data_IF_123927494597
#
_entry.id   IF_123927494597
#
_cell.length_a   1.000
_cell.length_b   1.000
_cell.length_c   1.000
_cell.angle_alpha   90.00
_cell.angle_beta   90.00
_cell.angle_gamma   90.00
#
_symmetry.space_group_name_H-M   'P 1'
#
loop_
_entity.id
_entity.type
_entity.pdbx_description
1 polymer ?
#
# COMPACT_ATOMS: atom_id res chain seq x y z
N UNK A 1 35.49 -49.42 -25.18
CA UNK A 1 34.82 -49.25 -23.73
C UNK A 1 33.82 -47.61 -23.85
N UNK A 2 32.90 -47.88 -23.48
CA UNK A 2 31.76 -46.29 -24.29
C UNK A 2 32.08 -45.51 -23.33
N UNK A 3 31.95 -44.68 -24.04
CA UNK A 3 31.70 -42.66 -23.66
C UNK A 3 30.69 -42.33 -23.19
N UNK A 4 30.90 -42.10 -21.81
CA UNK A 4 30.21 -41.50 -20.84
C UNK A 4 29.65 -40.01 -20.97
N UNK A 5 28.29 -39.49 -21.84
CA UNK A 5 28.05 -38.11 -22.12
C UNK A 5 28.13 -37.39 -20.65
N UNK A 6 28.94 -36.20 -20.21
CA UNK A 6 28.30 -35.65 -19.31
C UNK A 6 26.95 -34.48 -19.27
N UNK A 7 26.09 -34.60 -18.49
CA UNK A 7 25.34 -33.89 -18.95
C UNK A 7 25.21 -32.75 -18.15
N UNK A 8 25.77 -31.29 -18.85
CA UNK A 8 25.73 -30.51 -18.67
C UNK A 8 24.30 -29.90 -17.68
N UNK A 9 23.97 -29.51 -16.52
CA UNK A 9 23.45 -28.85 -15.72
C UNK A 9 23.37 -27.27 -16.37
N UNK A 10 22.33 -27.03 -16.94
CA UNK A 10 21.47 -25.85 -17.45
C UNK A 10 21.62 -24.67 -16.49
N UNK A 11 22.43 -24.02 -16.49
CA UNK A 11 22.03 -22.83 -15.50
C UNK A 11 20.42 -22.15 -15.39
N UNK A 12 20.01 -21.92 -14.49
CA UNK A 12 18.31 -21.13 -14.60
C UNK A 12 17.84 -19.94 -15.19
N UNK A 13 17.43 -19.96 -16.01
CA UNK A 13 16.90 -18.71 -17.20
C UNK A 13 16.94 -17.74 -16.20
N UNK A 14 17.37 -16.79 -15.71
CA UNK A 14 17.14 -15.25 -15.66
C UNK A 14 15.90 -14.66 -16.27
N UNK A 15 14.52 -14.90 -16.08
CA UNK A 15 13.39 -14.17 -16.65
C UNK A 15 13.61 -12.80 -16.41
N UNK A 16 13.75 -12.39 -17.69
CA UNK A 16 13.38 -11.05 -18.04
C UNK A 16 12.48 -10.69 -18.27
N UNK A 17 11.45 -10.26 -16.87
CA UNK A 17 10.41 -9.57 -16.97
C UNK A 17 10.33 -7.71 -17.40
N UNK A 18 10.10 -7.88 -18.84
CA UNK A 18 9.79 -6.84 -19.71
C UNK A 18 8.19 -6.13 -19.37
N UNK A 19 8.44 -5.24 -18.78
CA UNK A 19 6.72 -4.87 -18.42
C UNK A 19 6.55 -3.48 -17.51
N UNK A 20 7.05 -2.19 -18.28
CA UNK A 20 6.61 -0.84 -18.08
C UNK A 20 6.01 -0.56 -17.01
N UNK A 21 5.99 -0.37 -15.92
CA UNK A 21 5.13 0.27 -14.85
C UNK A 21 6.27 1.13 -13.51
N UNK A 22 6.16 1.87 -13.22
CA UNK A 22 7.06 2.56 -12.38
C UNK A 22 7.08 2.06 -10.74
N UNK A 23 7.73 0.94 -11.14
CA UNK A 23 8.35 0.21 -9.98
C UNK A 23 9.49 1.15 -9.22
N UNK A 24 9.40 1.06 -7.75
CA UNK A 24 10.65 1.59 -6.68
C UNK A 24 11.88 1.50 -7.92
N UNK A 25 12.46 2.61 -8.47
CA UNK A 25 13.92 2.22 -9.09
C UNK A 25 14.74 2.79 -7.92
N UNK A 26 15.54 1.87 -8.31
CA UNK A 26 17.22 1.64 -7.02
C UNK A 26 16.93 0.79 -6.01
N UNK A 27 16.28 -0.34 -5.76
CA UNK A 27 16.72 -1.34 -5.01
C UNK A 27 15.93 -1.40 -3.66
N UNK A 28 14.93 -0.29 -3.70
CA UNK A 28 13.86 -0.21 -2.96
C UNK A 28 12.66 -1.37 -3.08
N UNK A 29 12.29 -2.09 -2.29
CA UNK A 29 11.52 -3.07 -2.09
C UNK A 29 10.01 -2.40 -1.88
N UNK A 30 10.00 -1.67 -1.27
CA UNK A 30 8.46 -0.96 -0.96
C UNK A 30 8.70 0.94 -0.65
N UNK A 31 7.43 1.66 -1.13
CA UNK A 31 7.52 2.77 -1.54
C UNK A 31 6.36 3.24 0.18
N UNK A 32 6.97 4.17 0.71
CA UNK A 32 6.03 4.43 1.85
C UNK A 32 5.15 6.08 2.06
N UNK A 33 4.37 6.03 2.10
CA UNK A 33 3.70 7.06 2.17
C UNK A 33 2.54 7.41 3.19
N UNK A 34 1.71 8.49 3.65
CA UNK A 34 0.93 8.80 4.48
C UNK A 34 -0.25 8.23 3.27
N UNK A 35 -1.30 7.51 3.96
CA UNK A 35 -2.78 7.02 3.43
C UNK A 35 -2.85 8.31 2.74
N UNK A 36 -3.38 9.50 3.46
CA UNK A 36 -3.62 10.63 3.36
C UNK A 36 -3.27 11.70 4.20
N UNK A 37 -3.19 13.27 3.61
CA UNK A 37 -2.61 14.00 3.91
C UNK A 37 -3.18 14.60 5.30
N UNK A 38 -4.10 14.11 5.41
CA UNK A 38 -4.55 14.24 7.20
C UNK A 38 -5.43 13.52 7.67
N UNK A 39 -5.65 13.67 9.08
CA UNK A 39 -6.43 12.78 9.60
C UNK A 39 -7.84 12.99 9.31
N UNK A 40 -8.71 11.63 9.75
CA UNK A 40 -10.32 11.27 9.29
C UNK A 40 -11.05 12.82 9.62
N UNK A 41 -11.58 13.16 8.20
CA UNK A 41 -12.48 14.15 8.23
C UNK A 41 -13.66 14.09 8.92
N UNK A 42 -14.56 15.24 9.44
CA UNK A 42 -16.12 14.77 10.02
C UNK A 42 -16.76 14.21 9.53
N UNK A 43 -18.42 13.30 9.68
CA UNK A 43 -18.95 12.86 9.03
C UNK A 43 -19.54 13.93 8.21
N UNK A 44 -20.02 13.83 6.86
CA UNK A 44 -20.89 14.93 6.14
C UNK A 44 -19.93 16.01 5.28
N UNK A 45 -18.48 16.24 5.83
CA UNK A 45 -17.49 17.61 5.00
C UNK A 45 -17.41 16.99 3.79
N UNK A 46 -17.48 15.38 3.18
CA UNK A 46 -17.36 14.71 1.88
C UNK A 46 -18.41 13.43 1.74
N UNK A 47 -19.32 14.03 1.05
CA UNK A 47 -20.48 13.12 0.30
C UNK A 47 -21.43 13.74 -0.39
N UNK A 48 -22.44 13.01 -0.70
CA UNK A 48 -23.49 13.01 -1.57
C UNK A 48 -24.53 14.20 -0.88
N UNK A 49 -24.51 14.35 0.65
CA UNK A 49 -24.69 15.19 1.08
C UNK A 49 -24.68 16.68 1.23
N UNK A 50 -23.00 16.70 0.94
CA UNK A 50 -22.87 17.74 1.06
C UNK A 50 -22.95 19.21 0.23
N UNK A 51 -23.48 20.48 1.26
CA UNK A 51 -24.12 21.51 1.11
C UNK A 51 -23.45 21.86 -0.28
N UNK A 52 -22.09 21.94 -0.68
CA UNK A 52 -21.80 22.30 -1.87
C UNK A 52 -20.75 21.32 -2.57
N UNK A 53 -21.41 20.53 -3.61
CA UNK A 53 -20.64 19.20 -4.21
C UNK A 53 -19.31 19.47 -4.97
N UNK A 54 -19.67 20.72 -5.09
CA UNK A 54 -17.62 21.09 -6.21
C UNK A 54 -16.81 21.07 -5.04
N UNK A 55 -17.21 22.28 -3.97
CA UNK A 55 -16.44 22.27 -3.08
C UNK A 55 -16.28 20.61 -2.04
N UNK A 56 -16.84 19.81 -1.87
CA UNK A 56 -17.03 18.68 -1.33
C UNK A 56 -16.03 17.72 -2.17
N UNK A 57 -16.28 17.79 -3.92
CA UNK A 57 -15.26 17.06 -5.14
C UNK A 57 -14.05 17.24 -4.28
N UNK A 58 -13.49 18.44 -4.48
CA UNK A 58 -12.12 19.02 -4.42
C UNK A 58 -11.33 18.93 -3.21
N UNK A 59 -12.20 18.73 -2.47
CA UNK A 59 -11.60 17.82 -0.69
C UNK A 59 -11.41 16.91 -0.88
N UNK A 60 -12.08 15.77 -1.49
CA UNK A 60 -12.17 14.14 -1.61
C UNK A 60 -11.03 14.26 -2.79
N UNK A 61 -10.62 15.00 -3.71
CA UNK A 61 -9.21 14.70 -4.59
C UNK A 61 -8.22 14.87 -3.35
N UNK A 62 -8.00 15.98 -2.55
CA UNK A 62 -7.23 16.49 -1.77
C UNK A 62 -6.78 15.38 -0.69
N UNK A 63 -8.15 14.78 -0.06
CA UNK A 63 -7.83 13.87 1.01
C UNK A 63 -7.23 12.23 0.07
N UNK A 64 -7.43 12.17 -1.25
CA UNK A 64 -6.85 10.76 -2.46
C UNK A 64 -5.80 11.29 -2.94
N UNK A 65 -5.14 12.25 -2.56
CA UNK A 65 -3.66 12.93 -3.23
C UNK A 65 -2.38 11.62 -3.12
N UNK A 66 -2.18 11.33 -2.10
CA UNK A 66 -1.48 9.50 -2.09
C UNK A 66 -1.37 8.21 -2.70
N UNK A 67 -3.07 8.62 -2.78
CA UNK A 67 -3.52 7.20 -3.35
C UNK A 67 -3.64 7.07 -4.94
N UNK A 68 -4.05 7.78 -5.71
CA UNK A 68 -4.56 8.14 -6.89
C UNK A 68 -3.31 7.72 -7.85
N UNK A 69 -2.27 8.06 -7.72
CA UNK A 69 -1.02 7.56 -8.04
C UNK A 69 -1.20 5.80 -8.79
N UNK A 70 -1.31 4.99 -7.51
CA UNK A 70 -1.16 3.73 -7.24
C UNK A 70 -2.73 2.84 -7.88
N UNK A 71 -3.25 3.56 -7.45
CA UNK A 71 -4.85 3.63 -8.52
C UNK A 71 -4.68 3.50 -9.75
N UNK A 72 -3.99 4.25 -10.82
CA UNK A 72 -3.90 4.38 -12.15
C UNK A 72 -2.94 3.02 -12.39
N UNK A 73 -1.80 3.33 -11.82
CA UNK A 73 -0.27 2.56 -11.82
C UNK A 73 -0.89 1.16 -11.84
N UNK A 74 -1.62 0.53 -11.12
CA UNK A 74 -2.17 -0.88 -10.77
C UNK A 74 -1.33 -1.22 -9.59
N UNK A 75 -0.40 -0.82 -9.22
CA UNK A 75 0.50 -1.02 -7.93
C UNK A 75 -0.32 -1.76 -6.96
N UNK A 76 0.37 -2.99 -6.15
CA UNK A 76 -0.31 -3.85 -4.96
C UNK A 76 -0.21 -2.50 -4.18
N UNK A 77 -0.90 -1.69 -3.05
CA UNK A 77 -0.82 -0.94 -2.26
C UNK A 77 -1.67 -1.34 -1.06
N UNK A 78 -1.29 -1.08 0.09
CA UNK A 78 -1.82 -1.28 1.66
C UNK A 78 -1.74 -0.30 2.49
N UNK A 79 -2.55 0.03 3.15
CA UNK A 79 -2.62 0.73 4.25
C UNK A 79 -2.69 0.19 5.63
N UNK A 80 -2.04 0.54 6.40
CA UNK A 80 -1.70 0.40 8.17
C UNK A 80 -1.93 0.92 9.04
N UNK A 81 -2.44 1.20 9.98
CA UNK A 81 -3.03 2.12 11.13
C UNK A 81 -1.46 1.84 12.07
N UNK A 82 -0.21 2.50 11.94
CA UNK A 82 0.86 2.94 12.56
C UNK A 82 0.60 3.57 13.69
N UNK A 83 -0.65 4.56 13.63
CA UNK A 83 -0.66 5.71 14.67
C UNK A 83 -1.88 6.18 14.88
N UNK A 84 -2.03 6.79 16.03
CA UNK A 84 -3.26 7.41 16.78
C UNK A 84 -3.11 8.70 16.79
N UNK A 85 -4.15 9.79 16.57
CA UNK A 85 -4.03 11.07 16.70
C UNK A 85 -4.11 11.44 18.61
N UNK A 86 -4.65 12.62 18.83
CA UNK A 86 -4.86 12.86 20.41
C UNK A 86 -6.78 12.89 20.20
N UNK A 87 -7.34 12.97 19.41
CA UNK A 87 -8.56 12.45 19.26
C UNK A 87 -9.39 11.02 19.34
N UNK A 88 -7.63 9.89 19.40
CA UNK A 88 -7.94 8.85 19.26
C UNK A 88 -8.73 8.31 17.54
N UNK A 89 -8.42 8.66 17.02
CA UNK A 89 -8.45 8.50 15.49
C UNK A 89 -7.31 7.56 14.36
N UNK A 90 -7.14 6.50 14.22
CA UNK A 90 -6.33 5.75 13.25
C UNK A 90 -5.54 6.50 12.21
N UNK A 91 -4.85 7.25 12.21
CA UNK A 91 -4.08 7.47 11.34
C UNK A 91 -3.01 6.27 10.46
N UNK A 92 -3.39 6.53 9.04
CA UNK A 92 -2.87 5.24 8.04
C UNK A 92 -1.53 5.56 7.33
N UNK A 93 -0.48 4.17 7.84
CA UNK A 93 0.70 4.18 6.12
C UNK A 93 0.07 3.67 5.63
N UNK A 94 0.35 4.31 4.18
CA UNK A 94 0.49 3.50 3.06
C UNK A 94 1.91 2.84 2.56
N UNK A 95 1.94 1.82 2.48
CA UNK A 95 2.89 0.81 1.59
C UNK A 95 2.33 0.32 0.57
N UNK A 96 3.55 0.84 -0.95
CA UNK A 96 3.19 0.01 -2.22
C UNK A 96 4.38 -0.57 -2.86
N UNK A 97 4.07 -1.53 -3.52
CA UNK A 97 5.30 -2.19 -3.63
C UNK A 97 5.31 -2.35 -5.37
N UNK A 98 6.35 -3.25 -6.08
CA UNK A 98 6.63 -3.43 -7.67
C UNK A 98 4.69 -4.41 -7.57
N UNK A 99 4.34 -4.49 -9.18
CA UNK A 99 3.43 -5.07 -9.82
C UNK A 99 3.79 -6.47 -9.58
N UNK A 100 2.61 -7.29 -8.88
CA UNK A 100 2.96 -8.42 -8.51
C UNK A 100 3.61 -9.10 -7.42
N UNK A 101 3.86 -8.16 -6.13
CA UNK A 101 4.85 -8.35 -5.24
C UNK A 101 3.85 -8.04 -3.92
N UNK A 102 2.55 -8.49 -3.91
CA UNK A 102 1.94 -8.50 -3.11
C UNK A 102 2.76 -9.13 -1.76
N UNK A 103 3.02 -10.17 -1.93
CA UNK A 103 3.57 -10.73 -1.03
C UNK A 103 4.84 -10.03 -0.03
N UNK A 104 5.46 -9.12 -0.61
CA UNK A 104 6.13 -8.20 0.23
C UNK A 104 5.32 -7.25 1.02
N UNK A 105 4.04 -6.65 0.72
CA UNK A 105 3.36 -6.25 1.87
C UNK A 105 2.62 -6.98 2.76
N UNK A 106 2.48 -7.88 2.72
CA UNK A 106 2.21 -9.32 3.48
C UNK A 106 3.00 -9.29 4.65
N UNK A 107 4.29 -10.09 4.35
CA UNK A 107 5.29 -10.07 4.78
C UNK A 107 5.62 -8.74 5.98
N UNK A 108 5.49 -7.46 5.29
CA UNK A 108 6.20 -6.44 6.18
C UNK A 108 5.24 -5.98 7.14
N UNK A 109 3.45 -5.93 6.43
CA UNK A 109 2.24 -5.98 7.75
C UNK A 109 2.35 -6.63 9.07
N UNK A 110 2.70 -7.80 8.31
CA UNK A 110 2.83 -9.16 10.11
C UNK A 110 3.87 -8.54 10.65
N UNK A 111 5.14 -8.07 10.34
CA UNK A 111 6.07 -7.59 10.86
C UNK A 111 5.35 -6.34 11.43
N UNK A 112 4.91 -5.28 11.10
CA UNK A 112 4.65 -4.19 11.67
C UNK A 112 3.54 -4.59 12.81
N UNK A 113 2.54 -5.33 12.56
CA UNK A 113 1.77 -5.86 13.47
C UNK A 113 1.96 -6.20 14.81
N UNK A 114 2.95 -7.12 14.14
CA UNK A 114 3.89 -7.84 15.67
C UNK A 114 4.67 -6.70 16.50
N UNK A 115 5.42 -5.91 16.03
CA UNK A 115 5.80 -5.03 16.53
C UNK A 115 4.95 -4.01 17.02
N UNK A 116 3.95 -3.50 16.38
CA UNK A 116 2.96 -2.33 17.02
C UNK A 116 1.75 -3.22 16.79
N UNK A 117 0.91 -4.06 17.41
CA UNK A 117 -0.43 -4.44 17.73
C UNK A 117 -1.37 -3.42 17.50
N UNK A 118 -2.19 -3.40 16.74
CA UNK A 118 -3.45 -2.80 16.61
C UNK A 118 -4.78 -3.45 16.63
N UNK A 119 -4.93 -4.82 16.91
CA UNK A 119 -5.81 -5.50 16.63
C UNK A 119 -7.14 -5.54 17.70
N UNK A 120 -6.16 -5.22 18.73
CA UNK A 120 -7.37 -4.97 20.05
C UNK A 120 -7.54 -3.33 20.13
N UNK A 121 -7.42 -2.34 19.00
CA UNK A 121 -7.71 -1.12 19.42
C UNK A 121 -9.07 -1.22 18.54
N UNK A 122 -10.33 -1.10 19.62
CA UNK A 122 -11.43 -0.62 18.92
C UNK A 122 -12.10 0.45 19.86
N UNK A 123 -12.81 0.63 18.24
CA UNK A 123 -13.62 2.45 18.51
C UNK A 123 -14.36 2.13 19.92
N UNK A 124 -14.79 3.00 20.68
CA UNK A 124 -16.22 3.03 21.46
C UNK A 124 -17.37 2.88 21.00
N UNK A 125 -17.59 2.57 19.75
CA UNK A 125 -18.69 2.42 19.11
C UNK A 125 -18.63 1.29 18.55
N UNK A 126 -18.87 0.39 18.36
CA UNK A 126 -18.57 -1.02 17.60
C UNK A 126 -19.72 -1.93 17.50
N UNK A 127 -20.11 -2.88 16.45
CA UNK A 127 -20.92 -3.56 16.06
C UNK A 127 -20.92 -4.92 17.22
#
# INVERSE_FOLDING_TARGET
GPGGGGAGARPPRRGGGGGGGGGARGGNDVLVTPTSPEPPVPLGEVGPDAPDAVAALGRMATLTTFMGAFDVTGQPAMSVPLYWNDDGLPIGVQLVAASGREDVLFRLAAQLEEAKPWADRRPPVSA
#
